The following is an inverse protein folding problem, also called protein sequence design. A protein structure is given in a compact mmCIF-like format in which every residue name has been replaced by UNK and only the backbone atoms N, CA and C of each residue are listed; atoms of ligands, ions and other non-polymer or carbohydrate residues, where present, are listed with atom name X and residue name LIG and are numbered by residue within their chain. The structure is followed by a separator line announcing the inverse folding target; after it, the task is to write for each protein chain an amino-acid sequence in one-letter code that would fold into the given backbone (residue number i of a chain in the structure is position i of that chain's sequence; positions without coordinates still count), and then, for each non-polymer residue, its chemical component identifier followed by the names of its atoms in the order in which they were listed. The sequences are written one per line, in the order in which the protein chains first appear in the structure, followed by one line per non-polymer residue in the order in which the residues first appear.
data_IF_278759886374
#
_entry.id   IF_278759886374
#
_cell.length_a   1.000
_cell.length_b   1.000
_cell.length_c   1.000
_cell.angle_alpha   90.00
_cell.angle_beta   90.00
_cell.angle_gamma   90.00
#
_symmetry.space_group_name_H-M   'P 1'
#
loop_
_entity.id
_entity.type
_entity.pdbx_description
1 polymer ?
#
# COMPACT_ATOMS: atom_id res chain seq x y z
N UNK A 1 -5.23 2.24 20.40
CA UNK A 1 -5.75 0.84 19.75
C UNK A 1 -4.66 -0.49 19.62
N UNK A 2 -4.57 -1.39 20.20
CA UNK A 2 -3.55 -2.76 19.54
C UNK A 2 -3.79 -3.29 18.24
N UNK A 3 -2.41 -3.19 17.93
CA UNK A 3 -2.54 -3.74 15.74
C UNK A 3 -3.41 -5.21 15.70
N UNK A 4 -4.07 -5.57 15.01
CA UNK A 4 -4.45 -6.98 15.08
C UNK A 4 -3.39 -6.82 13.99
N UNK A 5 -3.31 -8.61 13.72
CA UNK A 5 -2.16 -9.51 13.03
C UNK A 5 -2.91 -9.69 11.75
N UNK A 6 -1.82 -9.33 10.61
CA UNK A 6 -2.21 -9.49 9.14
C UNK A 6 -2.92 -10.80 8.91
N UNK A 7 -2.76 -12.06 9.26
CA UNK A 7 -4.04 -12.75 9.44
C UNK A 7 -4.90 -12.90 10.15
N UNK A 8 -5.15 -12.01 10.52
CA UNK A 8 -6.68 -11.92 11.08
C UNK A 8 -7.80 -12.21 9.92
N UNK A 9 -8.80 -12.96 10.03
CA UNK A 9 -10.01 -13.92 9.18
C UNK A 9 -10.60 -12.39 8.94
N UNK A 10 -10.76 -12.69 7.48
CA UNK A 10 -11.47 -10.96 6.93
C UNK A 10 -13.03 -11.66 7.25
N UNK A 11 -13.71 -10.63 7.94
CA UNK A 11 -15.30 -10.90 8.11
C UNK A 11 -16.00 -11.68 6.75
N UNK A 12 -17.14 -12.57 6.80
CA UNK A 12 -17.70 -12.51 5.80
C UNK A 12 -18.40 -11.14 4.69
N UNK A 13 -18.22 -11.07 3.91
CA UNK A 13 -19.40 -10.13 3.57
C UNK A 13 -18.56 -8.41 3.87
N UNK A 14 -17.35 -8.68 4.28
CA UNK A 14 -16.56 -7.21 4.29
C UNK A 14 -15.77 -7.21 3.08
N UNK A 15 -15.26 -5.98 2.74
CA UNK A 15 -13.85 -5.40 2.13
C UNK A 15 -12.49 -5.14 3.10
N UNK A 16 -11.32 -5.16 2.67
CA UNK A 16 -10.55 -5.30 3.67
C UNK A 16 -9.81 -3.88 2.65
N UNK A 17 -9.14 -3.20 3.45
CA UNK A 17 -8.63 -2.00 2.96
C UNK A 17 -6.88 -2.15 3.52
N UNK A 18 -6.43 -2.00 2.35
CA UNK A 18 -4.75 -1.89 3.10
C UNK A 18 -4.21 -0.11 2.77
N UNK A 19 -4.25 0.45 3.67
CA UNK A 19 -3.85 1.38 3.81
C UNK A 19 -2.04 1.85 4.02
N UNK A 20 -2.00 2.79 3.08
CA UNK A 20 -0.20 2.77 3.07
C UNK A 20 -0.21 4.57 2.77
N UNK A 21 0.81 4.99 2.65
CA UNK A 21 1.24 6.28 2.09
C UNK A 21 2.48 6.58 2.03
N UNK A 22 3.40 7.93 1.79
CA UNK A 22 4.31 8.50 1.97
C UNK A 22 5.59 7.36 1.34
N UNK A 23 5.44 6.76 0.54
CA UNK A 23 6.11 5.65 -0.02
C UNK A 23 7.51 6.21 -0.53
N UNK A 24 7.46 7.09 -0.68
CA UNK A 24 8.48 8.08 -1.48
C UNK A 24 9.72 7.31 -2.75
N UNK A 25 9.37 7.22 -3.95
CA UNK A 25 10.05 5.99 -4.52
C UNK A 25 10.41 4.43 -3.67
N UNK A 26 9.93 4.51 -2.36
CA UNK A 26 10.53 3.25 -1.63
C UNK A 26 9.71 2.30 -1.26
N UNK A 27 8.91 1.48 -2.45
CA UNK A 27 8.70 0.34 -2.44
C UNK A 27 9.08 -0.82 -2.25
N UNK A 28 10.14 -1.24 -2.95
CA UNK A 28 10.98 -1.96 -2.99
C UNK A 28 10.80 -3.36 -1.72
N UNK A 29 10.92 -2.32 -0.37
CA UNK A 29 11.12 -2.78 0.96
C UNK A 29 10.07 -3.18 1.63
N UNK A 30 8.48 -2.78 1.20
CA UNK A 30 7.05 -3.39 1.72
C UNK A 30 6.85 -4.21 1.58
N UNK A 31 6.66 -5.09 2.83
CA UNK A 31 5.60 -6.60 2.41
C UNK A 31 4.55 -6.12 2.67
N UNK A 32 3.59 -6.63 2.25
CA UNK A 32 1.62 -5.89 1.45
C UNK A 32 1.32 -6.74 2.22
N UNK A 33 0.79 -6.70 3.44
CA UNK A 33 -0.72 -7.84 4.07
C UNK A 33 -1.67 -8.50 2.63
N UNK A 34 -1.97 -9.38 3.17
CA UNK A 34 -3.85 -9.47 1.81
C UNK A 34 -4.54 -8.99 2.13
N UNK A 35 -5.30 -7.94 1.20
CA UNK A 35 -6.74 -7.04 1.35
C UNK A 35 -6.85 -6.79 0.15
N UNK A 36 -8.03 -6.67 -0.06
CA UNK A 36 -8.84 -6.43 -1.17
C UNK A 36 -8.50 -5.44 -2.08
N UNK A 37 -8.56 -3.92 -1.03
CA UNK A 37 -8.31 -2.60 -2.20
C UNK A 37 -7.24 -2.26 -1.24
N UNK A 38 -6.23 -1.52 -2.07
CA UNK A 38 -5.12 -0.76 -1.86
C UNK A 38 -5.61 1.07 -1.77
N UNK A 39 -5.06 1.55 -0.69
CA UNK A 39 -5.52 2.82 -0.93
C UNK A 39 -4.08 3.70 -0.07
N UNK A 40 -3.41 3.96 -1.12
CA UNK A 40 -2.29 5.12 -1.06
C UNK A 40 -2.70 6.63 -0.80
N UNK A 41 -2.43 7.27 -0.20
CA UNK A 41 -2.77 8.69 0.24
C UNK A 41 -1.92 9.55 -0.12
N UNK A 42 -0.92 9.35 -1.37
CA UNK A 42 -0.33 10.36 -1.95
C UNK A 42 1.35 10.10 -1.24
N UNK A 43 2.29 10.96 -2.20
CA UNK A 43 3.55 11.39 -1.87
C UNK A 43 4.41 9.81 -2.55
N UNK A 44 3.63 8.81 -3.40
CA UNK A 44 4.53 7.74 -3.25
C UNK A 44 5.44 8.15 -4.40
N UNK A 45 5.97 9.32 -4.87
CA UNK A 45 7.37 9.92 -5.83
C UNK A 45 8.11 10.69 -4.85
N UNK A 46 9.43 10.64 -4.42
CA UNK A 46 10.37 11.30 -4.17
C UNK A 46 10.38 12.78 -4.65
N UNK A 47 10.42 13.25 -5.75
CA UNK A 47 10.47 14.21 -6.40
C UNK A 47 9.14 13.92 -7.49
N UNK A 48 8.91 13.43 -7.98
CA UNK A 48 6.90 13.34 -8.98
C UNK A 48 7.74 13.64 -10.13
N UNK A 49 9.01 12.80 -10.63
CA UNK A 49 9.48 12.85 -11.68
C UNK A 49 8.72 11.44 -12.27
N UNK A 50 8.16 11.18 -13.78
CA UNK A 50 7.40 10.58 -14.82
C UNK A 50 8.68 9.06 -14.94
N UNK A 51 9.58 9.18 -14.06
CA UNK A 51 10.24 7.50 -14.20
C UNK A 51 9.81 7.39 -12.52
N UNK A 52 9.54 8.01 -11.79
CA UNK A 52 9.00 7.45 -10.16
C UNK A 52 7.72 7.22 -10.36
N UNK A 53 6.90 7.77 -10.95
CA UNK A 53 5.62 7.79 -11.38
C UNK A 53 5.48 6.24 -12.21
N UNK A 54 6.81 5.86 -13.21
CA UNK A 54 6.63 4.67 -13.40
C UNK A 54 6.98 3.56 -12.58
N UNK A 55 8.18 3.89 -12.03
CA UNK A 55 8.42 2.96 -11.25
C UNK A 55 7.11 2.31 -10.20
N UNK A 56 6.74 3.09 -9.37
CA UNK A 56 5.55 3.07 -8.27
C UNK A 56 4.26 2.12 -9.05
N UNK A 57 4.32 2.68 -10.56
CA UNK A 57 3.23 1.84 -11.43
C UNK A 57 3.54 0.85 -11.74
N UNK A 58 4.76 0.60 -11.93
CA UNK A 58 5.34 -0.89 -12.37
C UNK A 58 5.14 -2.08 -11.10
N UNK A 59 4.98 -1.32 -9.65
CA UNK A 59 4.94 -1.90 -8.49
C UNK A 59 3.52 -2.19 -8.08
N UNK A 60 2.47 -1.59 -8.58
CA UNK A 60 1.11 -2.39 -8.59
C UNK A 60 0.76 -2.86 -9.35
#
# INVERSE_FOLDING_TARGET
VDPLPHDTPKPPGYTRFVCISDTHSRTDTIQMPYGDVLLHAGDFTELGLPSEVKKFNDWL
#
